data_IF_212063285967
#
_entry.id   IF_212063285967
#
_cell.length_a   1.000
_cell.length_b   1.000
_cell.length_c   1.000
_cell.angle_alpha   90.00
_cell.angle_beta   90.00
_cell.angle_gamma   90.00
#
_symmetry.space_group_name_H-M   'P 1'
#
loop_
_entity.id
_entity.type
_entity.pdbx_description
1 polymer ?
#
# COMPACT_ATOMS: atom_id res chain seq x y z
N UNK A 1 17.64 -49.40 55.77
CA UNK A 1 16.44 -49.37 54.37
C UNK A 1 14.98 -49.28 54.12
N UNK A 2 14.89 -48.23 55.21
CA UNK A 2 13.57 -47.75 55.06
C UNK A 2 13.08 -46.11 54.75
N UNK A 3 14.45 -45.57 54.22
CA UNK A 3 14.04 -44.37 53.94
C UNK A 3 14.29 -43.99 52.37
N UNK A 4 14.57 -45.16 51.48
CA UNK A 4 14.86 -45.16 50.31
C UNK A 4 12.95 -44.94 49.74
N UNK A 5 12.26 -45.81 49.83
CA UNK A 5 10.72 -46.34 49.30
C UNK A 5 10.08 -45.19 49.48
N UNK A 6 9.82 -43.98 50.88
CA UNK A 6 9.37 -43.13 50.86
C UNK A 6 9.78 -41.69 49.49
N UNK A 7 10.64 -41.57 49.58
CA UNK A 7 11.50 -41.05 48.23
C UNK A 7 11.27 -41.16 47.23
N UNK A 8 10.81 -42.27 46.86
CA UNK A 8 10.57 -42.72 45.15
C UNK A 8 8.81 -42.59 45.19
N UNK A 9 7.89 -42.51 46.40
CA UNK A 9 6.54 -42.87 46.05
C UNK A 9 5.93 -41.01 46.30
N UNK A 10 6.82 -40.44 46.93
CA UNK A 10 6.71 -39.07 46.59
C UNK A 10 7.30 -38.31 45.42
N UNK A 11 7.67 -38.80 44.88
CA UNK A 11 8.26 -38.22 43.70
C UNK A 11 7.51 -38.70 42.63
N UNK A 12 6.98 -39.96 42.91
CA UNK A 12 5.97 -40.49 41.73
C UNK A 12 4.54 -39.59 41.57
N UNK A 13 4.34 -39.41 42.85
CA UNK A 13 3.08 -38.83 43.23
C UNK A 13 3.23 -36.80 42.99
N UNK A 14 4.38 -36.34 42.88
CA UNK A 14 4.32 -35.17 42.23
C UNK A 14 4.58 -35.42 40.78
N UNK A 15 5.18 -36.60 40.28
CA UNK A 15 4.81 -36.22 38.97
C UNK A 15 3.75 -36.48 38.24
N UNK A 16 2.78 -37.33 38.99
CA UNK A 16 1.69 -37.76 38.33
C UNK A 16 0.55 -36.54 38.87
N UNK A 17 0.82 -36.29 39.55
CA UNK A 17 -0.12 -34.50 39.34
C UNK A 17 0.34 -33.63 38.68
N UNK A 18 1.40 -33.20 38.17
CA UNK A 18 1.68 -32.28 36.75
C UNK A 18 1.20 -32.90 35.59
N UNK A 19 0.63 -34.25 35.40
CA UNK A 19 0.46 -34.61 34.11
C UNK A 19 -1.02 -34.55 34.46
N UNK A 20 -1.81 -34.62 35.13
CA UNK A 20 -3.26 -34.64 35.21
C UNK A 20 -3.72 -32.87 35.13
N UNK A 21 -2.94 -31.63 35.33
CA UNK A 21 -3.98 -30.54 35.16
C UNK A 21 -2.97 -29.90 33.75
N UNK A 22 -2.72 -30.97 33.04
CA UNK A 22 -2.07 -30.33 31.43
C UNK A 22 -3.33 -30.91 30.74
N UNK A 23 -4.30 -30.90 30.99
CA UNK A 23 -5.07 -31.57 30.14
C UNK A 23 -6.59 -30.41 29.85
N UNK A 24 -6.48 -29.87 30.60
CA UNK A 24 -8.12 -28.50 30.40
C UNK A 24 -7.27 -27.22 30.69
N UNK A 25 -6.36 -26.68 29.74
CA UNK A 25 -6.52 -25.81 29.15
C UNK A 25 -7.27 -25.25 27.71
N UNK A 26 -8.26 -25.07 27.78
CA UNK A 26 -8.84 -24.17 26.29
C UNK A 26 -7.60 -23.77 25.38
N UNK A 27 -7.38 -24.54 24.33
CA UNK A 27 -7.21 -23.47 23.52
C UNK A 27 -7.49 -21.92 23.22
N UNK A 28 -6.97 -20.87 24.20
CA UNK A 28 -7.37 -19.60 23.81
C UNK A 28 -6.19 -19.54 22.48
N UNK A 29 -6.80 -20.00 21.39
CA UNK A 29 -6.34 -19.34 19.96
C UNK A 29 -5.76 -17.82 20.67
N UNK A 30 -4.55 -17.66 21.05
CA UNK A 30 -3.86 -16.41 20.85
C UNK A 30 -3.99 -15.76 19.65
N UNK A 31 -5.49 -15.09 19.50
CA UNK A 31 -5.57 -13.86 18.26
C UNK A 31 -4.40 -13.42 18.46
N UNK A 32 -3.59 -13.47 17.54
CA UNK A 32 -2.70 -12.27 16.72
C UNK A 32 -2.94 -11.22 17.33
N UNK A 33 -2.35 -10.47 18.11
CA UNK A 33 -2.01 -9.11 18.26
C UNK A 33 -1.80 -7.97 17.10
N UNK A 34 -3.48 -7.23 16.82
CA UNK A 34 -3.13 -6.38 15.95
C UNK A 34 -1.77 -5.27 15.54
N UNK A 35 -1.11 -5.45 14.58
CA UNK A 35 -0.04 -4.84 14.98
C UNK A 35 0.14 -3.25 14.50
N UNK A 36 0.79 -2.68 15.35
CA UNK A 36 0.80 -1.14 15.39
C UNK A 36 1.02 -0.83 13.87
N UNK A 37 0.36 0.54 13.37
CA UNK A 37 0.59 1.20 11.98
C UNK A 37 2.05 0.73 11.56
N UNK A 38 2.60 1.11 12.50
CA UNK A 38 4.83 1.16 12.20
C UNK A 38 4.90 -0.21 11.90
N UNK A 39 4.44 -0.60 12.97
CA UNK A 39 4.90 -2.31 12.70
C UNK A 39 5.10 -2.82 11.35
N UNK A 40 3.51 -2.51 11.19
CA UNK A 40 3.02 -3.11 9.70
C UNK A 40 4.04 -2.43 8.78
N UNK A 41 3.91 -1.12 8.77
CA UNK A 41 4.44 -0.99 7.66
C UNK A 41 5.65 -0.59 7.54
N UNK A 42 6.70 -1.41 8.70
CA UNK A 42 8.42 -1.26 8.57
C UNK A 42 8.82 -2.79 8.04
N UNK A 43 7.08 -4.14 8.41
CA UNK A 43 7.87 -5.25 7.95
C UNK A 43 7.27 -5.45 6.71
N UNK A 44 6.38 -4.48 5.63
CA UNK A 44 5.58 -4.60 4.44
C UNK A 44 6.16 -3.30 3.66
N UNK A 45 6.62 -2.60 3.45
CA UNK A 45 6.58 -1.26 3.27
C UNK A 45 7.75 -1.98 2.17
N UNK A 46 8.66 -2.72 1.90
CA UNK A 46 9.03 -3.49 0.49
C UNK A 46 8.87 -4.71 -0.35
N UNK A 47 7.63 -4.96 0.46
CA UNK A 47 6.70 -6.13 -0.07
C UNK A 47 6.62 -5.94 -1.19
N UNK A 48 6.88 -6.89 -2.61
CA UNK A 48 6.64 -6.49 -3.61
C UNK A 48 5.19 -7.44 -4.47
N UNK A 49 5.03 -7.60 -3.68
CA UNK A 49 3.56 -8.24 -3.82
C UNK A 49 2.03 -7.25 -3.32
N UNK A 50 1.56 -6.62 -4.71
CA UNK A 50 0.49 -5.61 -4.68
C UNK A 50 -0.96 -6.83 -3.88
N UNK A 51 -0.56 -7.52 -4.03
CA UNK A 51 -2.01 -8.28 -3.20
C UNK A 51 -1.76 -8.15 -1.72
N UNK A 52 -0.55 -8.00 -1.34
CA UNK A 52 -0.09 -7.51 0.07
C UNK A 52 -0.91 -8.86 1.25
N UNK A 53 -0.63 -9.19 2.13
CA UNK A 53 -0.85 -9.58 3.57
C UNK A 53 -2.64 -10.57 3.51
N UNK A 54 -2.56 -11.53 3.25
CA UNK A 54 -4.27 -12.21 3.09
C UNK A 54 -4.02 -13.28 4.25
N UNK A 55 -5.18 -13.60 4.93
CA UNK A 55 -5.56 -14.58 5.96
C UNK A 55 -4.66 -14.03 7.60
N UNK A 56 -5.84 -12.80 7.83
CA UNK A 56 -5.35 -12.17 9.08
C UNK A 56 -6.40 -12.58 9.96
N UNK A 57 -5.77 -13.06 11.02
CA UNK A 57 -6.30 -13.51 12.34
C UNK A 57 -7.19 -12.11 13.20
N UNK A 58 -7.18 -11.25 12.34
CA UNK A 58 -8.01 -10.49 13.10
C UNK A 58 -8.73 -9.38 11.45
N UNK A 59 -10.01 -8.86 12.12
CA UNK A 59 -11.19 -8.43 11.28
C UNK A 59 -10.78 -6.41 11.50
N UNK A 60 -11.60 -5.95 10.27
CA UNK A 60 -11.19 -4.28 10.28
C UNK A 60 -12.04 -3.79 11.74
N UNK A 61 -13.06 -3.93 12.57
CA UNK A 61 -13.16 -3.39 13.70
C UNK A 61 -11.81 -3.79 14.81
N UNK A 62 -10.73 -4.73 14.34
CA UNK A 62 -10.19 -5.04 15.30
C UNK A 62 -8.95 -3.47 15.08
N UNK A 63 -9.20 -3.43 14.18
CA UNK A 63 -8.21 -2.45 13.27
C UNK A 63 -8.02 -0.82 13.63
N UNK A 64 -9.96 -0.83 13.70
CA UNK A 64 -10.32 0.21 13.73
C UNK A 64 -10.26 1.00 15.20
N UNK A 65 -10.27 -0.33 16.44
CA UNK A 65 -10.09 -0.68 17.59
C UNK A 65 -8.43 0.18 18.25
N UNK A 66 -7.95 -0.61 16.86
CA UNK A 66 -6.16 -0.53 17.04
C UNK A 66 -5.65 0.79 16.90
N UNK A 67 -6.20 1.67 15.71
CA UNK A 67 -5.41 2.60 14.49
C UNK A 67 -6.48 3.94 14.73
N UNK A 68 -7.76 3.54 15.21
CA UNK A 68 -8.46 4.69 15.00
C UNK A 68 -9.64 4.41 13.51
N UNK A 69 -10.39 5.49 13.48
CA UNK A 69 -11.13 5.49 11.77
C UNK A 69 -9.81 5.47 10.82
N UNK A 70 -10.50 4.73 9.76
CA UNK A 70 -9.76 4.78 8.17
C UNK A 70 -10.11 6.82 7.36
N UNK A 71 -8.97 7.06 6.84
CA UNK A 71 -9.22 8.27 5.76
C UNK A 71 -10.27 8.42 5.58
N UNK A 72 -11.36 9.08 5.71
CA UNK A 72 -12.46 9.08 5.12
C UNK A 72 -12.57 9.36 3.45
N UNK A 73 -11.57 10.72 3.21
CA UNK A 73 -11.09 11.11 2.01
C UNK A 73 -10.68 10.01 0.90
N UNK A 74 -9.67 9.47 1.33
CA UNK A 74 -9.14 8.61 0.68
C UNK A 74 -9.25 6.91 0.86
N UNK A 75 -10.66 6.70 1.59
CA UNK A 75 -11.22 5.21 1.59
C UNK A 75 -12.73 5.42 0.57
N UNK A 76 -12.49 4.45 -0.09
CA UNK A 76 -13.34 3.79 -1.64
C UNK A 76 -14.13 2.75 -1.22
N UNK A 77 -15.44 2.36 -1.22
CA UNK A 77 -16.08 1.28 -1.94
C UNK A 77 -15.74 0.58 -0.39
N UNK A 78 -14.89 -0.88 -0.77
CA UNK A 78 -14.71 -1.61 0.22
C UNK A 78 -13.06 -1.65 0.56
N UNK A 79 -12.55 -0.47 0.08
CA UNK A 79 -11.17 -0.24 0.66
C UNK A 79 -11.22 0.89 1.47
N UNK A 80 -10.56 0.82 2.90
CA UNK A 80 -9.91 1.26 4.01
C UNK A 80 -8.70 1.64 3.59
N UNK A 81 -8.75 3.20 3.99
CA UNK A 81 -7.10 3.48 4.11
C UNK A 81 -6.59 4.22 5.28
N UNK A 82 -5.30 3.81 5.67
CA UNK A 82 -4.87 4.73 6.93
C UNK A 82 -3.63 5.25 6.97
N UNK A 83 -3.35 6.55 6.74
CA UNK A 83 -2.18 7.52 6.65
C UNK A 83 -1.68 6.70 8.27
N UNK A 84 -0.21 6.53 7.08
CA UNK A 84 0.84 6.30 8.39
C UNK A 84 2.62 6.93 7.88
N UNK A 85 2.90 8.01 8.36
CA UNK A 85 3.92 9.20 7.83
C UNK A 85 3.61 9.26 6.31
N UNK A 86 4.38 9.24 5.76
CA UNK A 86 4.26 9.56 3.95
C UNK A 86 3.61 8.20 3.31
N UNK A 87 2.96 7.14 3.72
CA UNK A 87 2.72 5.98 3.49
C UNK A 87 1.19 5.79 3.42
N UNK A 88 0.48 5.36 2.88
CA UNK A 88 -0.92 4.54 3.08
C UNK A 88 -0.64 3.37 3.45
N UNK A 89 -1.41 2.85 4.42
CA UNK A 89 -1.80 1.31 4.72
C UNK A 89 -3.19 1.37 3.96
N UNK A 90 -3.59 0.18 3.12
CA UNK A 90 -4.43 0.10 2.43
C UNK A 90 -5.35 -1.52 2.72
N UNK A 91 -6.42 -1.47 3.23
CA UNK A 91 -7.04 -2.50 3.53
C UNK A 91 -8.37 -2.58 2.36
N UNK A 92 -8.33 -3.58 2.00
CA UNK A 92 -9.27 -4.55 1.15
C UNK A 92 -10.35 -5.31 2.00
N UNK A 93 -11.36 -5.06 1.71
CA UNK A 93 -12.49 -5.97 2.78
C UNK A 93 -12.79 -6.81 1.59
N UNK A 94 -13.79 -8.32 2.30
CA UNK A 94 -14.40 -8.71 1.48
C UNK A 94 -15.83 -8.21 0.89
N UNK A 95 -16.34 -7.75 0.22
CA UNK A 95 -17.54 -7.30 -0.70
C UNK A 95 -18.82 -8.03 -0.29
N UNK A 96 -18.86 -9.35 0.57
CA UNK A 96 -20.00 -9.68 1.53
C UNK A 96 -20.16 -9.45 2.85
N UNK A 97 -18.63 -9.58 3.13
CA UNK A 97 -18.57 -9.26 4.63
C UNK A 97 -17.58 -8.38 4.98
N UNK A 98 -17.76 -6.52 4.99
CA UNK A 98 -16.94 -5.78 5.35
C UNK A 98 -16.57 -5.44 6.19
N UNK A 99 -16.66 -6.60 7.32
CA UNK A 99 -15.65 -6.35 8.54
C UNK A 99 -14.50 -7.40 8.01
N UNK A 100 -14.35 -7.98 7.10
CA UNK A 100 -12.98 -9.44 6.51
C UNK A 100 -12.49 -8.88 5.67
N UNK A 101 -11.56 -8.64 6.23
CA UNK A 101 -10.47 -8.43 5.65
C UNK A 101 -9.50 -9.46 4.66
N UNK A 102 -9.60 -8.85 3.24
CA UNK A 102 -9.13 -9.92 2.16
C UNK A 102 -7.81 -9.65 1.57
N UNK A 103 -7.09 -8.92 2.04
CA UNK A 103 -5.68 -8.16 1.70
C UNK A 103 -5.44 -6.63 2.49
N UNK A 104 -4.54 -6.96 3.03
CA UNK A 104 -3.63 -5.82 3.51
C UNK A 104 -2.50 -5.29 2.65
N UNK A 105 -1.83 -4.26 2.65
CA UNK A 105 -0.66 -3.89 1.78
C UNK A 105 -0.69 -2.22 2.26
N UNK A 106 1.04 -1.89 1.81
CA UNK A 106 0.98 0.14 2.00
C UNK A 106 1.10 0.29 0.36
N UNK A 107 0.94 1.85 0.36
CA UNK A 107 0.86 1.73 -1.08
C UNK A 107 2.78 1.66 -1.68
N UNK A 108 2.47 2.15 -3.03
CA UNK A 108 3.44 2.15 -3.56
C UNK A 108 3.87 3.47 -4.32
N UNK A 109 5.48 3.53 -3.95
CA UNK A 109 6.39 4.77 -4.36
C UNK A 109 6.35 4.84 -6.70
N UNK A 110 5.90 5.76 -6.86
CA UNK A 110 6.58 5.86 -8.21
C UNK A 110 6.90 7.19 -8.14
N UNK A 111 8.05 7.51 -9.12
CA UNK A 111 8.39 8.80 -9.84
C UNK A 111 7.65 8.54 -11.13
N UNK A 112 6.95 9.66 -11.49
CA UNK A 112 6.40 10.38 -13.11
C UNK A 112 7.41 11.46 -13.22
N UNK A 113 7.22 11.85 -14.80
CA UNK A 113 7.46 13.27 -15.10
C UNK A 113 6.44 13.50 -16.22
N UNK A 114 6.04 14.89 -15.82
CA UNK A 114 5.09 15.47 -16.69
C UNK A 114 5.46 15.37 -17.88
N UNK A 115 4.20 14.99 -18.61
CA UNK A 115 4.63 15.94 -20.17
C UNK A 115 3.41 17.40 -20.25
N UNK A 116 2.26 16.65 -20.30
CA UNK A 116 1.54 18.16 -20.53
C UNK A 116 -0.06 17.87 -19.59
N UNK A 117 -1.17 18.79 -19.77
CA UNK A 117 -2.25 18.52 -19.14
C UNK A 117 -3.66 18.58 -20.28
N UNK A 118 -4.36 18.02 -20.44
CA UNK A 118 -5.67 18.29 -21.91
C UNK A 118 -6.79 18.01 -20.77
N UNK A 119 -7.63 19.16 -20.85
CA UNK A 119 -8.95 18.63 -19.91
C UNK A 119 -8.65 18.45 -18.55
N UNK A 120 -9.29 17.72 -17.72
CA UNK A 120 -9.06 17.38 -16.53
C UNK A 120 -8.08 15.71 -16.32
N UNK A 121 -7.48 15.66 -17.54
CA UNK A 121 -6.43 14.68 -17.25
C UNK A 121 -5.03 15.40 -17.29
N UNK A 122 -3.89 14.54 -16.82
CA UNK A 122 -2.76 14.84 -16.74
C UNK A 122 -2.01 13.57 -17.76
N UNK A 123 -1.10 13.84 -18.38
CA UNK A 123 -0.27 12.75 -19.45
C UNK A 123 1.28 13.06 -18.29
N UNK A 124 1.68 11.86 -18.09
CA UNK A 124 2.64 11.71 -17.40
C UNK A 124 3.97 10.28 -18.03
N UNK A 125 4.72 10.55 -18.10
CA UNK A 125 5.75 8.96 -18.36
C UNK A 125 6.18 8.79 -16.99
N UNK A 126 6.77 6.95 -16.76
CA UNK A 126 7.29 6.33 -15.82
C UNK A 126 8.73 6.69 -15.68
N UNK A 127 9.13 7.40 -14.56
CA UNK A 127 10.70 7.28 -14.33
C UNK A 127 11.38 6.08 -13.30
N UNK A 128 11.66 5.65 -13.46
CA UNK A 128 12.41 4.58 -12.32
C UNK A 128 14.10 4.80 -12.44
N UNK A 129 14.51 5.04 -11.11
CA UNK A 129 16.20 4.62 -10.87
C UNK A 129 16.82 5.73 -11.43
N UNK A 130 16.31 7.43 -11.98
CA UNK A 130 16.76 8.50 -12.33
C UNK A 130 16.54 8.44 -13.68
N UNK A 131 15.58 7.26 -14.59
CA UNK A 131 15.84 7.07 -16.29
C UNK A 131 14.08 7.44 -16.12
N UNK A 132 14.08 7.82 -17.24
CA UNK A 132 12.50 8.08 -17.89
C UNK A 132 12.43 7.83 -19.19
N UNK A 133 11.34 6.46 -18.60
CA UNK A 133 10.49 5.43 -19.64
C UNK A 133 9.50 6.17 -20.93
N UNK A 134 10.25 6.46 -22.10
CA UNK A 134 9.44 7.58 -23.43
C UNK A 134 8.58 6.24 -23.79
N UNK A 135 8.43 5.52 -23.68
CA UNK A 135 7.57 4.84 -24.17
C UNK A 135 6.12 4.36 -23.33
N UNK A 136 6.44 4.84 -21.97
CA UNK A 136 5.33 4.36 -21.49
C UNK A 136 4.48 6.18 -20.47
N UNK A 137 3.49 6.16 -20.88
CA UNK A 137 2.80 7.17 -21.34
C UNK A 137 1.37 6.59 -20.20
N UNK A 138 1.06 7.78 -19.21
CA UNK A 138 0.08 7.48 -18.09
C UNK A 138 -0.29 8.63 -18.10
N UNK A 139 -2.20 8.24 -17.65
CA UNK A 139 -3.30 9.30 -17.71
C UNK A 139 -3.32 9.23 -16.01
N UNK A 140 -3.51 10.31 -15.45
CA UNK A 140 -3.58 10.97 -14.31
C UNK A 140 -4.94 11.64 -14.27
N UNK A 141 -6.01 11.44 -13.29
CA UNK A 141 -6.85 12.11 -13.46
C UNK A 141 -6.54 13.72 -12.30
N UNK A 142 -6.50 15.31 -12.71
CA UNK A 142 -6.40 16.09 -12.21
C UNK A 142 -6.79 16.75 -10.90
N UNK A 143 -7.98 15.74 -10.48
CA UNK A 143 -8.74 15.97 -8.98
C UNK A 143 -7.46 15.47 -8.04
N UNK A 144 -6.72 14.62 -8.19
CA UNK A 144 -5.62 14.11 -7.28
C UNK A 144 -4.92 15.10 -6.86
N UNK A 145 -4.90 16.19 -7.16
CA UNK A 145 -3.38 16.77 -7.14
C UNK A 145 -3.99 18.36 -6.36
N UNK A 146 -3.20 19.05 -5.64
CA UNK A 146 -3.71 20.30 -5.04
C UNK A 146 -3.33 21.41 -6.25
N UNK A 147 -4.09 22.68 -6.12
CA UNK A 147 -4.29 23.71 -7.06
C UNK A 147 -2.44 24.56 -6.90
N UNK A 148 -1.35 24.60 -6.06
CA UNK A 148 -0.33 24.79 -6.01
C UNK A 148 0.65 23.70 -6.90
N UNK A 149 0.21 22.30 -6.23
CA UNK A 149 0.94 20.92 -7.83
C UNK A 149 0.81 21.91 -9.10
N UNK A 150 -0.88 21.88 -8.83
CA UNK A 150 -0.78 22.25 -10.74
C UNK A 150 -0.47 23.65 -10.93
N UNK A 151 -0.60 24.45 -10.46
CA UNK A 151 0.12 25.06 -10.91
C UNK A 151 1.57 25.69 -11.30
N UNK A 152 2.48 24.54 -10.66
CA UNK A 152 4.09 24.65 -11.01
C UNK A 152 4.37 23.35 -12.25
N UNK A 153 3.00 22.94 -12.92
CA UNK A 153 3.46 21.68 -13.44
C UNK A 153 4.20 22.41 -14.76
N UNK A 154 5.39 21.89 -14.77
CA UNK A 154 5.90 22.33 -16.52
C UNK A 154 6.22 20.62 -16.89
N UNK A 155 6.60 20.69 -18.39
CA UNK A 155 7.26 20.05 -18.96
C UNK A 155 8.28 19.33 -18.40
N UNK A 156 8.61 18.11 -18.28
CA UNK A 156 9.94 17.90 -17.41
C UNK A 156 9.82 17.95 -15.62
N UNK A 157 8.70 18.49 -15.15
CA UNK A 157 8.58 17.95 -13.62
C UNK A 157 8.35 16.46 -13.09
N UNK A 158 9.43 16.37 -12.40
CA UNK A 158 9.20 15.10 -11.84
C UNK A 158 8.34 15.25 -10.34
N UNK A 159 7.55 14.45 -10.63
CA UNK A 159 6.53 14.06 -9.58
C UNK A 159 6.57 12.57 -8.45
N UNK A 160 6.81 12.83 -7.65
CA UNK A 160 6.43 11.66 -6.63
C UNK A 160 5.14 11.22 -6.08
N UNK A 161 4.40 9.94 -6.45
CA UNK A 161 3.54 9.74 -6.19
C UNK A 161 3.12 8.50 -5.02
N UNK A 162 2.02 8.39 -4.07
CA UNK A 162 2.13 7.38 -3.66
C UNK A 162 0.47 7.12 -4.38
N UNK A 163 0.28 5.53 -4.24
CA UNK A 163 -0.38 4.77 -5.56
C UNK A 163 -0.80 3.10 -4.98
N UNK A 164 -1.88 2.87 -4.98
CA UNK A 164 -2.19 1.34 -5.04
C UNK A 164 -1.66 0.09 -5.39
N UNK A 165 -0.60 0.44 -6.09
CA UNK A 165 0.64 -0.08 -7.27
C UNK A 165 -0.31 -0.89 -8.49
N UNK A 166 -1.38 -0.80 -8.82
CA UNK A 166 -1.79 -1.47 -9.91
C UNK A 166 -1.81 -0.37 -11.14
N UNK A 167 -2.13 -0.53 -12.31
CA UNK A 167 -1.93 -0.09 -13.32
C UNK A 167 -3.32 -0.26 -14.83
N UNK A 168 -3.80 -0.04 -14.92
CA UNK A 168 -4.58 -0.55 -16.04
C UNK A 168 -3.73 -0.77 -17.38
N UNK A 169 -4.22 -2.06 -17.69
CA UNK A 169 -3.40 -1.65 -18.85
C UNK A 169 -4.05 -1.50 -20.20
N UNK A 170 -4.34 -0.46 -20.46
CA UNK A 170 -4.39 0.73 -21.60
C UNK A 170 -2.95 1.76 -22.31
N UNK A 171 -3.34 2.15 -23.15
CA UNK A 171 -2.21 2.99 -23.44
C UNK A 171 -2.89 4.52 -23.97
N UNK A 172 -2.72 5.38 -24.05
CA UNK A 172 -2.08 5.76 -22.04
C UNK A 172 -2.70 4.74 -21.17
N UNK A 173 -1.71 4.30 -20.61
CA UNK A 173 -1.68 3.88 -18.99
C UNK A 173 -2.92 4.77 -17.98
N UNK A 174 -3.31 4.11 -17.02
CA UNK A 174 -4.38 4.63 -16.04
C UNK A 174 -3.67 4.53 -14.81
N UNK A 175 -3.72 5.14 -13.72
CA UNK A 175 -3.29 4.73 -12.16
C UNK A 175 -4.88 4.06 -11.74
N UNK A 176 -4.89 3.09 -11.01
CA UNK A 176 -6.41 2.77 -10.55
C UNK A 176 -6.61 3.67 -9.24
N UNK A 177 -5.46 3.74 -8.51
CA UNK A 177 -6.12 4.99 -7.61
C UNK A 177 -4.85 5.41 -7.01
N UNK A 178 -4.37 7.06 -7.10
CA UNK A 178 -3.86 7.42 -6.25
C UNK A 178 -3.97 8.36 -4.63
N UNK A 179 -3.04 8.22 -3.68
CA UNK A 179 -3.14 8.87 -3.10
C UNK A 179 -2.55 10.17 -2.30
N UNK A 180 -1.42 9.85 -2.69
CA UNK A 180 -0.82 11.44 -2.86
C UNK A 180 0.30 12.00 -3.99
N UNK A 181 0.56 12.74 -4.32
CA UNK A 181 1.37 13.72 -5.29
C UNK A 181 2.62 14.77 -4.60
N UNK A 182 3.76 15.05 -4.95
CA UNK A 182 4.41 15.62 -4.50
C UNK A 182 5.19 15.83 -5.44
N UNK A 183 5.68 17.61 -6.11
CA UNK A 183 6.79 17.66 -6.96
C UNK A 183 8.09 17.15 -6.01
N UNK A 184 8.86 16.55 -6.92
CA UNK A 184 10.47 16.15 -6.65
C UNK A 184 11.80 16.58 -7.33
N UNK A 185 10.95 17.47 -8.16
CA UNK A 185 12.04 18.50 -9.09
C UNK A 185 12.04 18.33 -10.71
N UNK A 186 12.86 18.42 -11.10
CA UNK A 186 12.99 18.66 -12.89
C UNK A 186 13.91 17.48 -13.64
N UNK A 187 13.61 16.82 -14.16
CA UNK A 187 15.09 16.10 -15.35
C UNK A 187 15.75 16.92 -15.56
N UNK A 188 17.07 16.53 -15.96
CA UNK A 188 17.98 16.85 -16.53
C UNK A 188 18.08 17.86 -18.04
N UNK A 189 18.17 18.88 -18.43
CA UNK A 189 17.87 20.05 -19.88
C UNK A 189 18.39 18.68 -20.84
N UNK A 190 19.22 17.11 -20.67
CA UNK A 190 19.23 16.68 -21.95
C UNK A 190 18.20 15.44 -22.08
N UNK A 191 17.59 15.57 -21.00
CA UNK A 191 16.24 14.79 -21.49
C UNK A 191 15.01 15.22 -22.06
N UNK A 192 15.05 17.12 -22.01
CA UNK A 192 14.16 18.20 -22.20
C UNK A 192 13.71 17.27 -23.83
N UNK A 193 14.39 17.40 -24.88
CA UNK A 193 14.26 16.84 -26.60
C UNK A 193 13.13 15.68 -26.66
N UNK A 194 13.61 14.48 -26.06
CA UNK A 194 12.86 13.08 -25.96
C UNK A 194 11.53 13.37 -25.36
N UNK A 195 11.16 14.10 -24.35
CA UNK A 195 9.88 14.01 -23.28
C UNK A 195 9.30 15.17 -24.61
N UNK A 196 9.69 16.06 -25.50
CA UNK A 196 8.90 16.86 -26.60
C UNK A 196 8.43 16.28 -27.52
N UNK A 197 9.37 15.14 -27.73
CA UNK A 197 8.99 14.21 -28.89
C UNK A 197 7.65 13.21 -28.65
N UNK A 198 7.87 12.91 -27.14
CA UNK A 198 6.65 11.74 -26.66
C UNK A 198 5.53 12.65 -26.46
N UNK A 199 5.43 14.15 -26.12
CA UNK A 199 3.98 14.75 -25.67
C UNK A 199 3.21 14.88 -27.03
N UNK A 200 4.54 15.60 -28.21
CA UNK A 200 3.93 15.74 -29.51
C UNK A 200 3.32 14.19 -29.80
N UNK A 201 3.99 13.27 -30.40
CA UNK A 201 3.25 11.65 -30.28
C UNK A 201 2.29 11.35 -29.45
N UNK A 202 1.76 11.90 -28.36
CA UNK A 202 0.72 11.42 -27.39
C UNK A 202 -0.49 12.48 -28.06
N UNK A 203 -0.12 13.88 -28.35
CA UNK A 203 -0.90 15.12 -28.41
C UNK A 203 -1.69 14.54 -30.07
N UNK A 204 -0.81 14.09 -30.62
CA UNK A 204 -1.44 13.60 -31.89
C UNK A 204 -2.51 12.30 -32.27
N UNK A 205 -1.62 11.28 -31.39
CA UNK A 205 -2.19 10.32 -31.63
C UNK A 205 -3.59 9.90 -30.60
N UNK A 206 -3.68 10.66 -29.30
CA UNK A 206 -4.18 10.20 -28.22
C UNK A 206 -5.06 11.22 -27.44
N UNK A 207 -5.32 12.53 -27.74
CA UNK A 207 -6.12 13.67 -27.18
C UNK A 207 -6.92 13.98 -28.14
N UNK A 208 -7.20 13.72 -29.42
CA UNK A 208 -8.20 14.07 -30.43
C UNK A 208 -8.46 15.17 -30.55
N UNK A 209 -7.06 16.09 -30.34
CA UNK A 209 -6.57 17.54 -31.33
C UNK A 209 -6.20 17.49 -32.10
N UNK A 210 -7.15 17.62 -33.28
CA UNK A 210 -6.60 17.76 -34.62
C UNK A 210 -6.42 19.16 -34.96
#
# INVERSE_FOLDING_TARGET
>A
MKNSTKAIVAKILVAALIVSVAGVFPECKNKSKVPTKEEFLNEHINDPDPHGVKNLDFNREDLIKAWGEPDADKSRGASSVWTCGEKFIIVGADPDDPNKIEEMYVSYTQELVYLFSNASIIYVSTRKDGVTDYHNCIMVEEMYFDKETLASLEIGTILEIEFDGYFLETYPGQLSRLYSVKSAGKVDESEMPALREQEQYIRENYTGEQ
#
